data_IF_439855044999
#
_entry.id   IF_439855044999
#
_cell.length_a   1.000
_cell.length_b   1.000
_cell.length_c   1.000
_cell.angle_alpha   90.00
_cell.angle_beta   90.00
_cell.angle_gamma   90.00
#
_symmetry.space_group_name_H-M   'P 1'
#
loop_
_entity.id
_entity.type
_entity.pdbx_description
1 polymer ?
#
# COMPACT_ATOMS: atom_id res chain seq x y z
N UNK A 1 -26.46 10.44 10.34
CA UNK A 1 -25.75 9.09 9.60
C UNK A 1 -25.87 7.90 9.92
N UNK A 2 -25.92 7.26 8.69
CA UNK A 2 -26.34 5.58 8.72
C UNK A 2 -24.55 4.95 8.48
N UNK A 3 -24.26 4.15 9.48
CA UNK A 3 -23.60 3.31 9.75
C UNK A 3 -22.56 2.72 8.38
N UNK A 4 -23.31 3.52 6.96
CA UNK A 4 -22.94 2.89 5.53
C UNK A 4 -21.50 3.93 5.36
N UNK A 5 -21.06 5.06 6.02
CA UNK A 5 -20.79 5.90 5.58
C UNK A 5 -19.15 5.88 5.71
N UNK A 6 -18.88 4.95 6.84
CA UNK A 6 -17.74 4.35 6.68
C UNK A 6 -16.55 3.67 6.28
N UNK A 7 -17.69 3.01 5.51
CA UNK A 7 -16.68 1.46 4.62
C UNK A 7 -15.89 1.86 3.40
N UNK A 8 -16.10 3.66 3.09
CA UNK A 8 -15.87 3.97 1.95
C UNK A 8 -14.28 4.58 1.73
N UNK A 9 -13.58 4.47 2.21
CA UNK A 9 -11.83 4.66 1.93
C UNK A 9 -11.29 4.01 2.35
N UNK A 10 -11.16 2.61 2.74
CA UNK A 10 -10.32 1.56 3.34
C UNK A 10 -10.35 0.34 1.93
N UNK A 11 -8.92 0.39 1.29
CA UNK A 11 -8.19 -0.04 0.23
C UNK A 11 -7.06 -1.56 0.68
N UNK A 12 -7.10 -2.13 0.29
CA UNK A 12 -6.17 -3.75 0.56
C UNK A 12 -5.18 -3.44 -0.54
N UNK A 13 -4.06 -3.20 0.04
CA UNK A 13 -2.59 -3.47 -0.63
C UNK A 13 -2.25 -4.54 -0.69
N UNK A 14 -1.88 -5.27 -1.60
CA UNK A 14 -0.59 -6.75 -1.38
C UNK A 14 0.24 -6.16 -1.51
N UNK A 15 1.24 -6.82 -0.51
CA UNK A 15 2.46 -6.75 -1.08
C UNK A 15 3.29 -7.64 -1.79
N UNK A 16 2.80 -8.61 -2.31
CA UNK A 16 3.12 -9.63 -3.73
C UNK A 16 2.92 -8.34 -4.46
N UNK A 17 1.93 -7.87 -5.21
CA UNK A 17 1.72 -7.28 -6.15
C UNK A 17 2.69 -6.12 -6.31
N UNK A 18 3.44 -5.65 -4.85
CA UNK A 18 4.74 -4.78 -5.42
C UNK A 18 5.92 -5.39 -5.72
N UNK A 19 5.91 -6.53 -4.83
CA UNK A 19 6.77 -7.79 -5.30
C UNK A 19 7.13 -8.29 -6.45
N UNK A 20 6.28 -8.61 -6.83
CA UNK A 20 6.22 -9.04 -8.44
C UNK A 20 6.90 -8.19 -9.83
N UNK A 21 6.84 -7.09 -9.50
CA UNK A 21 7.49 -5.76 -10.51
C UNK A 21 8.66 -5.02 -9.67
N UNK A 22 9.81 -5.57 -9.10
CA UNK A 22 10.34 -4.78 -8.19
C UNK A 22 11.36 -3.56 -9.05
N UNK A 23 12.17 -3.84 -10.30
CA UNK A 23 12.34 -3.28 -11.20
C UNK A 23 11.71 -2.87 -12.41
N UNK A 24 10.53 -2.93 -12.85
CA UNK A 24 9.66 -2.25 -13.91
C UNK A 24 9.02 -1.13 -13.49
N UNK A 25 9.18 -0.16 -14.44
CA UNK A 25 8.29 1.19 -14.30
C UNK A 25 7.09 0.89 -13.49
N UNK A 26 6.38 0.14 -13.97
CA UNK A 26 5.27 0.07 -12.97
C UNK A 26 4.49 0.38 -12.44
N UNK A 27 6.26 0.05 -11.31
CA UNK A 27 5.91 -0.11 -9.45
C UNK A 27 5.80 1.54 -9.50
N UNK A 28 6.98 2.38 -10.05
CA UNK A 28 6.99 3.77 -9.65
C UNK A 28 5.25 4.19 -9.87
N UNK A 29 4.95 3.55 -11.25
CA UNK A 29 3.68 4.21 -11.30
C UNK A 29 2.50 3.67 -10.20
N UNK A 30 2.65 2.62 -9.94
CA UNK A 30 1.86 2.26 -8.51
C UNK A 30 2.09 2.97 -7.18
N UNK A 31 3.25 3.19 -7.09
CA UNK A 31 3.74 4.29 -5.81
C UNK A 31 3.32 5.33 -5.86
N UNK A 32 2.88 6.12 -7.21
CA UNK A 32 2.53 7.43 -7.15
C UNK A 32 0.41 7.12 -7.42
N UNK A 33 0.39 6.23 -7.50
CA UNK A 33 -1.07 5.98 -7.62
C UNK A 33 -1.64 5.79 -6.13
N UNK A 34 -0.90 4.99 -5.25
CA UNK A 34 -1.21 5.03 -3.83
C UNK A 34 -0.96 6.13 -3.01
N UNK A 35 0.12 6.94 -3.46
CA UNK A 35 0.14 8.40 -2.73
C UNK A 35 -1.25 9.50 -3.24
N UNK A 36 -1.67 9.21 -4.72
CA UNK A 36 -2.62 9.92 -5.14
C UNK A 36 -4.14 9.44 -3.97
N UNK A 37 -4.38 7.97 -3.94
CA UNK A 37 -5.31 7.90 -2.67
C UNK A 37 -5.23 8.36 -1.63
N UNK A 38 -4.35 7.81 -1.05
CA UNK A 38 -4.01 8.57 0.51
C UNK A 38 -4.32 9.86 0.51
N UNK A 39 -3.82 10.91 -0.99
CA UNK A 39 -4.29 12.37 -0.83
C UNK A 39 -5.74 13.06 -1.33
N UNK A 40 -6.71 11.80 -1.53
CA UNK A 40 -7.93 12.12 -1.98
C UNK A 40 -8.44 11.47 -0.63
N UNK A 41 -7.91 10.66 0.66
CA UNK A 41 -8.38 10.49 2.17
C UNK A 41 -9.00 9.13 1.83
N UNK A 42 -7.97 8.42 0.98
CA UNK A 42 -8.26 6.76 1.67
C UNK A 42 -7.49 6.68 2.24
N UNK A 43 -7.69 5.59 3.28
CA UNK A 43 -6.59 4.50 3.90
C UNK A 43 -6.47 3.43 2.63
N UNK A 44 -5.11 3.20 3.59
CA UNK A 44 -4.34 1.51 3.11
C UNK A 44 -4.24 1.05 3.68
N UNK A 45 -4.36 -0.60 3.21
CA UNK A 45 -4.28 -1.51 4.11
C UNK A 45 -3.21 -2.41 3.65
N UNK A 46 -2.16 -2.41 4.19
CA UNK A 46 -1.10 -3.73 3.26
C UNK A 46 -1.39 -4.71 4.07
N UNK A 47 -0.92 -6.06 3.40
CA UNK A 47 -1.26 -7.48 3.42
C UNK A 47 -0.27 -8.17 3.06
N UNK A 48 0.37 -8.84 3.69
CA UNK A 48 0.93 -10.35 3.06
C UNK A 48 0.42 -11.63 3.37
N UNK A 49 0.56 -12.46 2.48
CA UNK A 49 0.13 -14.05 2.38
C UNK A 49 1.33 -14.77 3.00
N UNK A 50 1.53 -15.32 4.19
CA UNK A 50 1.73 -15.90 5.00
C UNK A 50 1.52 -17.44 5.06
N UNK A 51 2.02 -18.06 4.30
CA UNK A 51 1.51 -20.14 4.13
C UNK A 51 0.27 -20.17 3.29
N UNK A 52 -0.17 -21.13 3.32
CA UNK A 52 -1.51 -21.60 2.40
C UNK A 52 -2.71 -21.07 2.25
N UNK A 53 -3.08 -20.02 3.44
CA UNK A 53 -4.05 -19.07 3.12
C UNK A 53 -4.31 -17.68 4.69
N UNK A 54 -3.35 -17.82 5.12
CA UNK A 54 -3.79 -16.52 5.92
C UNK A 54 -2.75 -14.88 5.48
N UNK A 55 -3.39 -14.33 5.40
CA UNK A 55 -3.74 -12.89 4.93
C UNK A 55 -3.14 -12.24 6.75
N UNK A 56 -2.12 -11.47 6.66
CA UNK A 56 -1.44 -11.12 7.98
C UNK A 56 -1.94 -9.36 7.56
N UNK A 57 -2.01 -8.58 7.97
CA UNK A 57 -2.47 -7.12 7.98
C UNK A 57 -0.50 -6.55 8.57
N UNK A 58 0.05 -6.07 7.28
CA UNK A 58 1.51 -6.06 8.18
C UNK A 58 1.20 -4.27 8.46
N UNK A 59 0.71 -3.54 7.58
CA UNK A 59 0.36 -1.59 8.29
C UNK A 59 -0.75 -1.28 7.35
N UNK A 60 -1.11 -0.05 8.53
CA UNK A 60 -2.85 0.83 7.44
C UNK A 60 -1.76 2.16 8.01
N UNK A 61 -2.37 2.75 6.48
CA UNK A 61 -1.65 3.90 6.49
C UNK A 61 -2.74 5.16 5.80
N UNK A 62 -2.75 6.20 6.43
CA UNK A 62 -3.81 6.77 6.10
C UNK A 62 -3.41 8.11 5.74
N UNK A 63 -2.06 8.51 5.94
CA UNK A 63 -1.34 10.21 5.66
C UNK A 63 -0.43 9.81 4.55
N UNK A 64 -0.10 11.00 3.75
CA UNK A 64 0.87 10.57 2.53
C UNK A 64 2.23 11.14 3.15
N UNK A 65 2.74 11.14 4.44
CA UNK A 65 3.94 11.32 4.89
C UNK A 65 4.00 9.96 5.22
N UNK A 66 3.17 9.14 5.43
CA UNK A 66 3.06 7.23 6.00
C UNK A 66 3.42 6.62 4.78
N UNK A 67 2.77 6.97 3.36
CA UNK A 67 3.09 6.55 2.41
C UNK A 67 4.19 6.56 1.69
N UNK A 68 5.17 7.84 1.66
CA UNK A 68 6.28 8.13 1.42
C UNK A 68 7.33 7.17 2.48
N UNK A 69 7.03 7.43 3.54
CA UNK A 69 8.18 6.48 4.36
C UNK A 69 8.36 4.55 4.16
N UNK A 70 6.53 4.82 3.43
CA UNK A 70 6.78 3.31 2.85
C UNK A 70 7.45 2.80 1.73
N UNK A 71 7.12 3.97 0.82
CA UNK A 71 7.88 3.32 -0.47
C UNK A 71 9.32 3.72 -0.77
N UNK A 72 9.86 4.68 0.22
CA UNK A 72 11.57 5.05 0.61
C UNK A 72 12.20 3.56 1.23
N UNK A 73 11.22 2.68 2.29
CA UNK A 73 11.98 1.65 2.91
C UNK A 73 11.54 0.79 2.06
N UNK A 74 10.72 0.39 1.04
CA UNK A 74 10.61 -0.68 0.39
C UNK A 74 12.16 -0.62 -1.02
N UNK A 75 11.76 1.02 -1.43
CA UNK A 75 13.17 0.72 -2.24
C UNK A 75 13.91 0.60 -2.05
N UNK A 76 14.76 1.16 -0.44
CA UNK A 76 16.06 0.83 -0.01
C UNK A 76 16.29 -1.14 -0.08
N UNK A 77 15.16 -1.46 0.83
CA UNK A 77 15.00 -3.05 0.70
C UNK A 77 15.10 -4.08 -0.56
N UNK A 78 14.48 -3.51 -1.76
CA UNK A 78 14.89 -3.84 -2.52
C UNK A 78 16.86 -3.07 -3.41
N UNK A 79 16.88 -2.60 -2.96
CA UNK A 79 18.47 -1.86 -3.49
C UNK A 79 18.32 -0.37 -4.54
N UNK A 80 17.24 -0.18 -4.60
CA UNK A 80 16.63 0.90 -5.35
C UNK A 80 16.50 2.47 -4.78
N UNK A 81 17.85 3.54 -4.79
CA UNK A 81 18.01 4.75 -4.48
C UNK A 81 16.85 5.54 -5.29
#
# INVERSE_FOLDING_TARGET
MSNYDNYQKIIPIYLETIEAFPYDDMVNDYFKFLEKLVKKGYTLTIHREMGTKKQEVLQTISDVQHVKNFIAHYKKAIGIS
#
